data_IF_709875859251
#
_entry.id   IF_709875859251
#
_cell.length_a   1.000
_cell.length_b   1.000
_cell.length_c   1.000
_cell.angle_alpha   90.00
_cell.angle_beta   90.00
_cell.angle_gamma   90.00
#
_symmetry.space_group_name_H-M   'P 1'
#
loop_
_entity.id
_entity.type
_entity.pdbx_description
1 polymer ?
#
# COMPACT_ATOMS: atom_id res chain seq x y z
N UNK A 1 3.52 10.36 -16.08
CA UNK A 1 4.14 10.29 -14.63
C UNK A 1 2.88 10.27 -13.46
N UNK A 2 1.82 11.18 -13.90
CA UNK A 2 1.12 10.75 -12.49
C UNK A 2 0.73 9.66 -12.23
N UNK A 3 0.29 9.06 -13.52
CA UNK A 3 -0.64 7.29 -13.19
C UNK A 3 0.41 6.72 -12.37
N UNK A 4 1.98 6.99 -12.50
CA UNK A 4 2.50 5.82 -11.96
C UNK A 4 2.72 6.61 -10.35
N UNK A 5 3.16 7.34 -9.71
CA UNK A 5 2.45 8.20 -8.45
C UNK A 5 1.40 7.75 -7.89
N UNK A 6 0.37 7.45 -8.72
CA UNK A 6 -1.48 6.87 -7.90
C UNK A 6 -0.82 5.74 -7.85
N UNK A 7 -0.08 4.95 -8.85
CA UNK A 7 -0.40 3.28 -8.57
C UNK A 7 0.62 3.33 -7.26
N UNK A 8 1.70 4.32 -6.54
CA UNK A 8 2.58 4.06 -5.65
C UNK A 8 1.91 4.36 -4.34
N UNK A 9 0.76 5.26 -4.60
CA UNK A 9 0.14 5.50 -3.94
C UNK A 9 -1.11 4.76 -3.31
N UNK A 10 -1.58 3.82 -3.96
CA UNK A 10 -2.74 3.07 -4.33
C UNK A 10 -2.03 1.90 -3.70
N UNK A 11 -0.52 1.61 -3.04
CA UNK A 11 0.12 1.13 -2.75
C UNK A 11 -0.27 0.97 -0.77
N UNK A 12 -0.92 -0.01 -0.58
CA UNK A 12 -1.21 -0.46 0.90
C UNK A 12 -0.08 0.43 1.67
N UNK A 13 1.26 0.34 2.17
CA UNK A 13 2.32 0.71 2.85
C UNK A 13 2.54 2.61 2.19
N UNK A 14 2.09 2.91 1.33
CA UNK A 14 2.04 4.12 1.09
C UNK A 14 0.79 5.23 1.62
N UNK A 15 0.00 4.89 1.39
CA UNK A 15 -1.53 5.32 2.21
C UNK A 15 -1.10 5.26 4.09
N UNK A 16 -0.87 3.84 4.20
CA UNK A 16 0.03 3.53 5.93
C UNK A 16 0.58 4.33 6.50
N UNK A 17 1.90 5.05 5.28
CA UNK A 17 3.01 5.94 5.84
C UNK A 17 2.68 7.19 5.68
N UNK A 18 1.64 7.56 4.99
CA UNK A 18 1.50 9.29 4.63
C UNK A 18 0.24 9.58 5.47
N UNK A 19 -0.87 8.64 6.17
CA UNK A 19 -1.67 9.23 7.03
C UNK A 19 -0.95 9.13 8.57
N UNK A 20 0.13 8.13 8.66
CA UNK A 20 1.22 8.39 10.29
C UNK A 20 1.53 9.46 10.04
N UNK A 21 2.60 10.14 8.71
CA UNK A 21 3.09 11.08 8.56
C UNK A 21 2.11 12.42 9.35
N UNK A 22 0.95 12.51 8.50
CA UNK A 22 0.16 13.44 8.84
C UNK A 22 -0.60 12.99 10.23
N UNK A 23 -0.71 12.29 10.74
CA UNK A 23 -0.89 11.76 12.44
C UNK A 23 0.01 12.47 13.37
N UNK A 24 1.48 12.39 12.75
CA UNK A 24 2.52 12.92 14.13
C UNK A 24 2.75 14.11 13.46
N UNK A 25 2.29 15.02 12.47
CA UNK A 25 2.36 16.40 11.77
C UNK A 25 1.68 17.18 12.69
N UNK A 26 0.24 16.71 12.38
CA UNK A 26 -1.06 17.06 13.39
C UNK A 26 -0.93 17.06 15.04
N UNK A 27 0.09 15.58 15.41
CA UNK A 27 0.00 16.27 16.79
C UNK A 27 1.33 16.96 16.78
N UNK A 28 2.09 17.63 16.35
CA UNK A 28 3.45 18.62 16.37
C UNK A 28 2.79 19.51 17.21
N UNK A 29 1.66 20.48 16.52
CA UNK A 29 1.33 21.44 17.33
C UNK A 29 0.52 21.28 18.33
N UNK A 30 -0.32 20.40 19.50
CA UNK A 30 -0.33 20.40 20.69
C UNK A 30 0.56 20.35 21.44
N UNK A 31 1.39 19.11 21.07
CA UNK A 31 3.06 19.07 21.96
C UNK A 31 3.66 20.02 22.28
N UNK A 32 4.11 21.05 20.88
CA UNK A 32 4.80 22.34 20.92
C UNK A 32 4.20 23.36 21.64
N UNK A 33 2.59 23.41 21.37
CA UNK A 33 2.46 24.49 22.80
C UNK A 33 1.77 23.88 24.34
N UNK A 34 2.28 22.77 24.58
CA UNK A 34 2.46 22.23 25.84
C UNK A 34 3.79 22.45 26.00
N UNK A 35 4.74 22.41 25.73
CA UNK A 35 6.37 22.89 25.92
C UNK A 35 6.39 24.23 25.85
N UNK A 36 5.76 24.79 25.38
CA UNK A 36 5.88 26.59 25.03
C UNK A 36 5.15 26.60 26.49
N UNK A 37 3.95 26.26 27.00
CA UNK A 37 3.61 26.51 28.33
C UNK A 37 4.51 26.23 29.28
N UNK A 38 4.63 25.02 29.05
CA UNK A 38 5.80 24.68 30.42
C UNK A 38 7.19 25.16 30.67
N UNK A 39 7.26 25.81 29.35
CA UNK A 39 8.61 27.07 29.23
C UNK A 39 8.31 28.24 29.74
N UNK A 40 7.13 28.82 29.37
CA UNK A 40 6.32 29.92 29.42
C UNK A 40 6.26 30.13 31.16
N UNK A 41 5.51 28.96 32.03
CA UNK A 41 5.58 29.31 33.22
C UNK A 41 6.44 28.78 34.50
N UNK A 42 8.12 28.72 33.52
CA UNK A 42 9.39 28.47 34.46
C UNK A 42 9.64 27.01 35.01
N UNK A 43 8.97 26.19 33.91
CA UNK A 43 9.93 24.67 33.97
C UNK A 43 11.20 24.80 33.37
N UNK A 44 12.03 25.25 33.91
CA UNK A 44 13.74 25.54 33.38
C UNK A 44 14.51 24.13 33.22
N UNK A 45 13.67 22.83 34.03
CA UNK A 45 14.39 21.67 34.39
C UNK A 45 14.25 20.69 32.85
N UNK A 46 15.30 19.89 32.33
CA UNK A 46 15.00 19.57 31.09
C UNK A 46 14.53 18.50 30.46
N UNK A 47 14.86 17.51 32.22
CA UNK A 47 13.85 16.29 32.30
C UNK A 47 12.40 16.38 32.17
N UNK A 48 11.79 17.42 33.23
CA UNK A 48 10.41 17.69 32.98
C UNK A 48 9.78 18.22 32.01
N UNK A 49 10.90 18.81 31.16
CA UNK A 49 9.98 19.75 29.73
C UNK A 49 10.04 18.03 28.92
N UNK A 50 10.73 17.29 28.71
CA UNK A 50 10.76 16.24 28.05
C UNK A 50 9.46 14.90 28.29
N UNK A 51 9.25 15.16 30.02
CA UNK A 51 8.06 14.26 30.37
C UNK A 51 6.86 14.81 30.09
N UNK A 52 6.98 16.13 30.17
CA UNK A 52 5.76 16.84 29.69
C UNK A 52 5.51 16.58 28.25
N UNK A 53 6.51 16.87 27.20
CA UNK A 53 6.54 16.52 25.39
C UNK A 53 6.08 14.76 25.30
N UNK A 54 6.65 14.59 26.37
CA UNK A 54 6.08 12.57 25.76
C UNK A 54 4.71 12.65 26.34
N UNK A 55 4.34 12.96 27.42
CA UNK A 55 2.94 12.46 27.56
C UNK A 55 1.66 13.17 27.19
N UNK A 56 2.14 14.53 26.71
CA UNK A 56 1.55 15.42 25.37
C UNK A 56 1.39 14.96 24.18
N UNK A 57 2.46 14.02 23.30
CA UNK A 57 2.72 13.66 22.28
C UNK A 57 1.96 12.55 22.48
N UNK A 58 2.42 11.57 23.02
CA UNK A 58 1.17 10.41 23.07
C UNK A 58 -0.32 10.43 23.57
N UNK A 59 -0.40 11.48 24.34
CA UNK A 59 -2.12 11.89 24.13
C UNK A 59 -2.92 12.18 22.71
N UNK A 60 -1.75 13.18 22.72
CA UNK A 60 -1.90 13.84 20.84
C UNK A 60 -2.06 13.01 20.03
N UNK A 61 -1.31 11.83 20.03
CA UNK A 61 -1.31 11.31 18.53
C UNK A 61 -2.40 9.84 18.85
N UNK A 62 -2.80 9.80 19.98
CA UNK A 62 -3.88 8.59 20.62
C UNK A 62 -5.15 9.70 19.92
N UNK A 63 -5.78 10.89 20.57
CA UNK A 63 -6.55 11.37 20.32
C UNK A 63 -6.85 11.73 18.56
N UNK A 64 -5.72 12.23 18.05
CA UNK A 64 -5.71 12.55 16.63
C UNK A 64 -6.16 11.43 15.95
N UNK A 65 -5.29 10.44 16.19
CA UNK A 65 -5.57 9.02 15.35
C UNK A 65 -7.28 8.47 14.98
N UNK A 66 -7.86 8.55 16.41
CA UNK A 66 -9.14 8.05 17.15
C UNK A 66 -9.70 9.48 16.40
N UNK A 67 -9.83 10.03 16.37
CA UNK A 67 -10.51 11.22 15.33
C UNK A 67 -10.66 11.03 14.20
N UNK A 68 -9.10 11.23 13.70
CA UNK A 68 -9.20 10.77 12.14
C UNK A 68 -9.88 9.94 11.82
N UNK A 69 -9.79 8.92 12.23
CA UNK A 69 -10.06 7.36 11.96
C UNK A 69 -11.71 7.14 12.35
N UNK A 70 -12.21 8.51 13.18
CA UNK A 70 -13.88 8.13 13.69
C UNK A 70 -14.53 8.92 12.07
N UNK A 71 -13.47 10.36 11.41
CA UNK A 71 -14.05 11.14 10.53
C UNK A 71 -13.90 10.25 8.88
N UNK A 72 -12.96 9.31 9.07
CA UNK A 72 -13.04 8.36 8.24
C UNK A 72 -13.78 7.42 7.62
N UNK A 73 -14.39 7.13 8.90
CA UNK A 73 -15.86 6.32 8.88
C UNK A 73 -16.97 6.41 8.58
N UNK A 74 -17.13 8.10 9.44
CA UNK A 74 -18.55 8.53 9.36
C UNK A 74 -18.99 9.60 8.56
N UNK A 75 -18.07 10.50 8.21
CA UNK A 75 -18.45 11.51 6.97
C UNK A 75 -18.94 11.09 6.04
N UNK A 76 -19.73 11.27 5.33
CA UNK A 76 -20.38 10.87 4.29
C UNK A 76 -20.20 11.49 2.80
N UNK A 77 -19.71 12.84 3.12
CA UNK A 77 -18.71 13.49 1.95
C UNK A 77 -17.60 12.17 1.37
N UNK A 78 -17.08 11.36 2.29
CA UNK A 78 -15.67 10.70 2.11
C UNK A 78 -16.54 9.33 1.31
N UNK A 79 -17.56 9.02 1.58
CA UNK A 79 -18.16 7.81 0.96
C UNK A 79 -18.20 7.84 -0.21
N UNK A 80 -18.08 9.27 -1.09
CA UNK A 80 -18.64 9.36 -2.31
C UNK A 80 -17.14 8.95 -3.48
N UNK A 81 -15.69 9.70 -2.49
CA UNK A 81 -14.73 8.96 -3.62
C UNK A 81 -14.57 7.94 -3.26
N UNK A 82 -15.02 7.09 -2.40
CA UNK A 82 -14.69 5.81 -1.96
C UNK A 82 -15.45 4.78 -3.09
N UNK A 83 -16.43 4.52 -4.15
CA UNK A 83 -16.88 4.05 -4.95
C UNK A 83 -16.49 3.71 -5.82
N UNK A 84 -15.24 4.80 -6.28
CA UNK A 84 -14.62 4.22 -7.93
C UNK A 84 -13.42 3.60 -7.64
N UNK A 85 -13.11 3.13 -6.66
CA UNK A 85 -12.16 1.91 -6.73
C UNK A 85 -12.84 0.68 -6.57
N UNK A 86 -13.21 0.06 -7.60
CA UNK A 86 -14.05 -1.36 -8.50
C UNK A 86 -13.26 -2.42 -7.42
N UNK A 87 -12.13 -2.52 -7.07
CA UNK A 87 -10.97 -3.85 -6.61
C UNK A 87 -10.85 -3.86 -5.34
N UNK A 88 -12.16 -3.72 -4.29
CA UNK A 88 -11.68 -3.68 -3.00
C UNK A 88 -12.40 -5.11 -2.67
N UNK A 89 -11.33 -6.22 -2.88
CA UNK A 89 -11.51 -7.85 -2.64
C UNK A 89 -11.96 -7.69 -1.12
N UNK A 90 -13.21 -8.19 -0.97
CA UNK A 90 -14.18 -8.43 -0.11
C UNK A 90 -13.56 -8.95 1.02
N UNK A 91 -12.76 -7.72 1.91
CA UNK A 91 -12.29 -8.08 3.27
C UNK A 91 -13.53 -8.38 4.30
N UNK A 92 -13.46 -9.73 4.76
CA UNK A 92 -14.91 -10.03 5.22
C UNK A 92 -14.64 -8.67 6.93
N UNK A 93 -16.01 -8.38 7.06
CA UNK A 93 -16.32 -7.77 8.54
C UNK A 93 -15.61 -7.79 9.64
N UNK A 94 -14.30 -7.30 9.34
CA UNK A 94 -13.26 -7.28 10.84
C UNK A 94 -13.65 -5.79 11.22
N UNK A 95 -14.08 -6.31 12.56
CA UNK A 95 -15.12 -4.87 13.06
C UNK A 95 -13.53 -3.54 13.54
N UNK A 96 -14.15 -2.74 13.17
CA UNK A 96 -14.10 -1.20 12.88
C UNK A 96 -12.71 -1.27 13.77
N UNK A 97 -12.80 -1.52 15.20
CA UNK A 97 -11.88 -1.43 16.19
C UNK A 97 -10.54 -2.47 16.13
N UNK A 98 -11.11 -3.77 15.91
CA UNK A 98 -9.94 -4.49 15.70
C UNK A 98 -9.19 -4.37 14.44
N UNK A 99 -8.89 -3.56 13.41
CA UNK A 99 -7.98 -3.53 12.08
C UNK A 99 -7.55 -1.92 12.76
N UNK A 100 -7.64 -1.13 13.71
CA UNK A 100 -7.60 -0.07 14.11
C UNK A 100 -6.72 -0.35 15.38
N UNK A 101 -6.81 -1.32 15.73
CA UNK A 101 -6.15 -2.12 17.35
C UNK A 101 -4.68 -2.50 16.59
N UNK A 102 -4.96 -3.43 15.57
CA UNK A 102 -4.08 -4.24 14.82
C UNK A 102 -3.00 -2.73 14.57
N UNK A 103 -2.96 -2.09 14.05
CA UNK A 103 -2.46 -0.67 13.34
C UNK A 103 -1.23 -0.13 14.63
N UNK A 104 -2.61 0.18 15.48
CA UNK A 104 -2.05 0.57 16.82
C UNK A 104 -1.09 -0.25 18.18
N UNK A 105 -1.18 -1.25 17.55
CA UNK A 105 0.16 -2.40 18.30
C UNK A 105 1.46 -2.61 17.11
N UNK A 106 1.24 -2.69 15.95
CA UNK A 106 2.50 -2.28 15.23
C UNK A 106 3.23 -1.39 15.30
N UNK A 107 2.45 0.06 15.34
CA UNK A 107 2.65 1.26 15.50
C UNK A 107 3.74 1.35 17.41
N UNK A 108 2.85 0.51 18.21
CA UNK A 108 3.24 0.71 19.25
C UNK A 108 4.78 0.17 19.67
N UNK A 109 4.75 -1.11 18.57
CA UNK A 109 6.50 -1.92 18.30
C UNK A 109 7.25 -1.07 18.03
N UNK A 110 6.80 -0.12 17.75
CA UNK A 110 8.02 1.00 16.88
C UNK A 110 8.58 2.20 18.09
N UNK A 111 7.53 2.14 18.92
CA UNK A 111 7.59 3.58 19.84
C UNK A 111 8.55 3.45 20.45
N UNK A 112 9.17 2.51 21.01
CA UNK A 112 10.37 2.81 21.95
C UNK A 112 11.65 3.38 21.20
N UNK A 113 11.86 3.08 20.11
CA UNK A 113 13.05 3.39 18.75
C UNK A 113 12.75 4.93 18.37
N UNK A 114 11.17 5.51 18.32
CA UNK A 114 10.77 6.65 18.37
C UNK A 114 11.45 7.52 19.09
N UNK A 115 10.42 7.30 20.57
CA UNK A 115 10.75 7.54 21.43
C UNK A 115 12.45 7.85 22.21
N UNK A 116 13.05 6.47 22.09
CA UNK A 116 14.50 6.72 22.48
C UNK A 116 15.35 8.06 21.36
N UNK A 117 15.30 8.02 20.09
CA UNK A 117 15.56 9.03 19.50
C UNK A 117 14.98 10.29 19.42
N UNK A 118 13.99 10.51 19.99
CA UNK A 118 13.12 11.55 20.14
C UNK A 118 13.46 12.34 20.72
N UNK A 119 13.49 11.56 22.34
CA UNK A 119 13.34 12.40 23.45
C UNK A 119 15.39 12.43 23.77
N UNK A 120 15.92 11.86 23.14
CA UNK A 120 17.11 11.67 23.07
C UNK A 120 17.97 12.88 22.28
N UNK A 121 17.50 12.56 21.23
CA UNK A 121 17.78 14.07 20.54
C UNK A 121 17.06 15.39 21.08
N UNK A 122 16.68 15.52 21.22
CA UNK A 122 15.64 16.56 22.20
C UNK A 122 16.64 17.19 23.29
N UNK A 123 17.27 15.96 24.45
CA UNK A 123 17.64 15.92 25.84
C UNK A 123 18.69 16.55 25.38
N UNK A 124 19.65 16.07 24.36
CA UNK A 124 21.34 16.09 24.13
C UNK A 124 20.86 17.67 23.64
N UNK A 125 20.17 18.19 22.82
CA UNK A 125 19.98 19.51 22.10
C UNK A 125 19.59 20.66 23.80
N UNK A 126 18.95 20.57 24.08
CA UNK A 126 18.58 21.24 25.46
C UNK A 126 19.58 20.85 26.65
N UNK A 127 20.48 20.15 26.32
CA UNK A 127 21.10 19.75 27.42
C UNK A 127 22.89 20.95 27.01
N UNK A 128 22.71 21.54 25.57
CA UNK A 128 23.95 22.25 25.09
C UNK A 128 23.15 23.78 25.13
N UNK A 129 22.15 23.92 25.53
CA UNK A 129 21.85 25.16 26.23
C UNK A 129 20.86 25.70 24.28
N UNK A 130 19.75 24.64 23.81
CA UNK A 130 19.23 25.15 22.53
C UNK A 130 17.66 25.40 23.01
N UNK A 131 17.37 26.29 22.64
CA UNK A 131 15.50 26.40 22.79
C UNK A 131 14.98 25.21 23.24
N UNK A 132 13.62 24.62 24.21
CA UNK A 132 13.07 23.77 23.98
C UNK A 132 12.36 23.81 22.72
N UNK A 133 12.12 24.98 21.97
CA UNK A 133 11.13 24.37 20.48
C UNK A 133 11.71 23.86 19.82
N UNK A 134 13.21 24.51 19.21
CA UNK A 134 13.63 24.29 18.22
C UNK A 134 14.10 22.37 18.25
N UNK A 135 14.26 22.28 19.52
CA UNK A 135 15.20 21.26 20.29
C UNK A 135 14.00 19.64 19.78
N UNK A 136 12.34 20.51 20.48
CA UNK A 136 11.74 19.83 20.00
C UNK A 136 11.55 19.10 18.78
N UNK A 137 11.08 19.95 17.54
CA UNK A 137 10.90 20.20 16.55
C UNK A 137 11.86 19.22 15.47
N UNK A 138 13.51 19.82 15.99
CA UNK A 138 14.58 18.90 15.37
C UNK A 138 14.47 16.93 15.75
N UNK A 139 14.17 16.91 16.99
CA UNK A 139 13.92 15.50 17.88
C UNK A 139 12.88 14.69 17.01
N UNK A 140 11.93 15.21 16.93
CA UNK A 140 10.69 15.15 16.05
C UNK A 140 10.96 14.42 14.99
N UNK A 141 11.80 15.59 13.99
CA UNK A 141 11.76 14.99 12.84
C UNK A 141 12.85 13.96 12.79
N UNK A 142 13.65 13.73 13.39
CA UNK A 142 14.67 12.65 13.51
C UNK A 142 14.14 11.40 13.76
N UNK A 143 13.01 11.33 14.66
CA UNK A 143 12.38 10.19 15.52
C UNK A 143 11.30 9.84 14.16
N UNK A 144 10.44 10.85 13.80
CA UNK A 144 9.49 10.12 12.75
C UNK A 144 10.81 9.66 11.27
N UNK A 145 11.51 10.41 10.98
CA UNK A 145 12.26 10.13 10.10
C UNK A 145 12.73 8.89 10.02
N UNK A 146 13.36 8.64 11.18
CA UNK A 146 13.71 6.89 11.48
C UNK A 146 12.78 6.05 11.66
N UNK A 147 11.71 6.13 12.50
CA UNK A 147 10.95 5.38 12.72
C UNK A 147 10.32 5.14 11.27
N UNK A 148 9.95 5.53 10.30
CA UNK A 148 9.32 5.79 9.02
C UNK A 148 10.41 4.51 8.03
N UNK A 149 11.50 5.20 8.26
CA UNK A 149 12.39 4.33 7.31
C UNK A 149 12.56 3.04 8.02
N UNK A 150 12.40 2.84 9.20
CA UNK A 150 12.70 1.60 9.61
C UNK A 150 11.21 0.40 9.57
N UNK A 151 10.04 1.26 9.64
CA UNK A 151 8.90 0.66 9.20
C UNK A 151 8.62 0.31 8.13
N UNK A 152 8.80 1.23 7.07
CA UNK A 152 8.90 1.03 5.30
C UNK A 152 9.97 -0.11 4.80
N UNK A 153 11.01 -0.12 5.73
CA UNK A 153 12.32 -1.39 5.58
C UNK A 153 11.37 -3.13 6.14
N UNK A 154 10.59 -3.09 7.22
CA UNK A 154 9.75 -3.49 7.53
C UNK A 154 8.82 -4.66 6.99
N UNK A 155 8.08 -3.30 6.33
CA UNK A 155 6.76 -3.82 5.38
C UNK A 155 7.33 -4.22 4.40
N UNK A 156 8.31 -4.04 3.72
CA UNK A 156 9.03 -4.02 2.08
C UNK A 156 9.11 -6.09 2.30
N UNK A 157 10.28 -5.95 3.92
CA UNK A 157 10.32 -7.60 4.15
C UNK A 157 9.39 -8.30 4.40
N UNK A 158 8.25 -7.76 4.95
CA UNK A 158 7.02 -8.64 4.99
C UNK A 158 6.47 -9.19 4.32
N UNK A 159 6.16 -7.87 3.10
CA UNK A 159 6.15 -8.17 1.96
C UNK A 159 6.77 -8.96 0.54
N UNK A 160 8.07 -9.11 0.88
CA UNK A 160 9.05 -10.58 -0.13
C UNK A 160 8.53 -11.86 0.85
N UNK A 161 9.04 -11.32 1.89
CA UNK A 161 8.57 -13.39 2.71
C UNK A 161 7.18 -13.44 2.29
N UNK A 162 6.28 -12.67 2.30
CA UNK A 162 4.89 -13.00 1.93
C UNK A 162 4.47 -13.63 0.70
N UNK A 163 5.63 -12.86 -0.03
CA UNK A 163 5.19 -13.17 -1.52
C UNK A 163 6.31 -14.67 -2.06
N UNK A 164 7.10 -15.15 -1.66
CA UNK A 164 7.66 -16.27 -1.49
C UNK A 164 6.86 -17.13 -0.97
N UNK A 165 6.51 -17.12 0.45
CA UNK A 165 5.42 -18.14 0.87
C UNK A 165 4.00 -18.30 -0.22
N UNK A 166 3.69 -17.30 -0.60
CA UNK A 166 2.55 -17.85 -2.08
C UNK A 166 3.55 -18.50 -3.08
N UNK A 167 4.60 -18.51 -3.64
CA UNK A 167 5.44 -18.86 -4.48
C UNK A 167 6.03 -20.48 -4.25
N UNK A 168 5.89 -20.78 -3.14
CA UNK A 168 6.09 -21.89 -2.65
C UNK A 168 4.84 -22.77 -2.43
N UNK A 169 3.95 -21.94 -1.94
CA UNK A 169 2.55 -22.77 -1.86
C UNK A 169 2.01 -23.28 -2.97
N UNK A 170 2.80 -22.55 -4.36
CA UNK A 170 1.73 -22.48 -5.88
C UNK A 170 2.68 -23.61 -6.09
N UNK A 171 4.27 -23.65 -6.15
CA UNK A 171 4.94 -24.89 -6.60
C UNK A 171 4.47 -25.97 -5.68
N UNK A 172 4.02 -25.95 -4.54
CA UNK A 172 3.51 -27.84 -3.93
C UNK A 172 2.46 -28.23 -4.46
N UNK A 173 1.60 -27.21 -4.88
CA UNK A 173 0.63 -27.41 -5.81
C UNK A 173 0.48 -28.03 -7.09
N UNK A 174 1.32 -27.23 -7.57
CA UNK A 174 1.91 -27.45 -9.18
C UNK A 174 2.07 -28.98 -9.18
N UNK A 175 3.42 -29.68 -7.63
CA UNK A 175 4.16 -30.55 -7.91
C UNK A 175 2.83 -31.76 -7.71
N UNK A 176 2.04 -31.49 -6.36
CA UNK A 176 0.98 -32.54 -6.06
C UNK A 176 0.05 -32.27 -7.32
N UNK A 177 -0.31 -31.57 -8.45
CA UNK A 177 -1.24 -31.76 -9.49
C UNK A 177 -0.38 -32.61 -10.60
N UNK A 178 0.81 -32.87 -10.70
CA UNK A 178 1.39 -34.06 -11.05
C UNK A 178 1.83 -34.98 -10.43
N UNK A 179 2.10 -34.98 -9.75
CA UNK A 179 1.69 -36.03 -8.97
C UNK A 179 0.29 -37.02 -8.97
N UNK A 180 -0.58 -36.33 -9.08
CA UNK A 180 -2.31 -36.79 -9.43
C UNK A 180 -2.60 -37.39 -10.74
N UNK A 181 -1.82 -36.04 -11.25
CA UNK A 181 -2.25 -36.30 -13.18
C UNK A 181 -1.51 -37.41 -13.74
N UNK A 182 -0.40 -38.07 -13.28
CA UNK A 182 0.74 -38.57 -13.88
C UNK A 182 1.69 -37.30 -14.32
N UNK A 183 2.94 -37.87 -14.97
CA UNK A 183 3.64 -37.34 -15.59
C UNK A 183 3.09 -36.26 -17.22
N UNK A 184 2.84 -35.43 -17.47
CA UNK A 184 1.74 -34.63 -18.20
C UNK A 184 2.38 -35.54 -19.82
N UNK A 185 1.25 -36.26 -20.37
CA UNK A 185 1.99 -37.25 -21.15
C UNK A 185 2.70 -36.56 -22.40
N UNK A 186 3.75 -36.86 -22.56
CA UNK A 186 4.78 -36.22 -23.38
C UNK A 186 4.22 -35.47 -24.48
N UNK A 187 3.77 -34.50 -25.01
CA UNK A 187 3.09 -33.79 -26.32
C UNK A 187 3.74 -34.80 -27.06
N UNK A 188 2.64 -35.78 -27.79
CA UNK A 188 3.31 -36.97 -28.84
C UNK A 188 3.71 -36.45 -30.02
N UNK A 189 5.21 -36.05 -29.57
CA UNK A 189 6.72 -35.99 -30.60
C UNK A 189 6.31 -36.49 -30.99
N UNK A 190 5.20 -36.75 -32.32
CA UNK A 190 5.34 -37.67 -33.26
C UNK A 190 6.29 -38.69 -33.65
N UNK A 191 7.00 -39.85 -33.18
CA UNK A 191 7.54 -40.78 -33.74
C UNK A 191 7.28 -40.24 -35.43
N UNK A 192 7.88 -39.20 -35.99
CA UNK A 192 7.87 -38.61 -37.44
C UNK A 192 6.85 -39.61 -38.13
N UNK A 193 5.36 -39.26 -38.41
CA UNK A 193 4.81 -40.45 -39.17
C UNK A 193 5.79 -39.82 -40.10
N UNK A 194 6.45 -40.90 -41.17
CA UNK A 194 7.14 -41.08 -42.12
C UNK A 194 6.11 -40.43 -43.17
N UNK A 195 7.07 -39.64 -43.76
CA UNK A 195 6.51 -38.43 -44.47
C UNK A 195 5.40 -39.51 -45.64
N UNK A 196 4.29 -39.25 -45.90
CA UNK A 196 3.11 -39.73 -46.45
C UNK A 196 3.49 -39.83 -48.01
N UNK A 197 3.78 -40.69 -48.65
CA UNK A 197 4.13 -41.13 -49.98
C UNK A 197 3.56 -39.70 -50.57
N UNK A 198 4.12 -39.08 -51.48
CA UNK A 198 3.49 -38.20 -52.49
C UNK A 198 2.59 -38.67 -53.03
N UNK A 199 1.34 -37.93 -52.52
CA UNK A 199 -0.03 -37.68 -53.23
C UNK A 199 0.05 -37.29 -54.55
N UNK A 200 -0.10 -38.69 -55.26
CA UNK A 200 -0.21 -38.58 -56.97
C UNK A 200 -1.01 -37.09 -57.53
N UNK A 201 -0.48 -36.23 -58.53
CA UNK A 201 -0.56 -34.82 -59.05
C UNK A 201 -2.09 -34.87 -59.26
N UNK A 202 -3.00 -34.06 -58.81
CA UNK A 202 -4.45 -33.84 -58.63
C UNK A 202 -4.78 -33.53 -60.22
N UNK A 203 -5.97 -34.27 -60.17
CA UNK A 203 -6.67 -34.08 -61.73
C UNK A 203 -6.84 -32.25 -61.93
N UNK A 204 -6.28 -31.74 -63.40
CA UNK A 204 -6.39 -30.58 -63.71
C UNK A 204 -8.45 -29.96 -62.83
N UNK A 205 -8.26 -29.03 -62.37
CA UNK A 205 -9.36 -28.60 -62.04
C UNK A 205 -10.63 -27.77 -62.94
N UNK A 206 -11.82 -28.53 -62.90
CA UNK A 206 -12.75 -28.37 -64.01
C UNK A 206 -13.10 -26.87 -63.84
N UNK A 207 -12.93 -26.47 -65.49
CA UNK A 207 -13.35 -24.80 -65.64
C UNK A 207 -14.25 -23.96 -64.72
N UNK A 208 -13.85 -22.70 -64.23
CA UNK A 208 -14.74 -22.64 -63.29
C UNK A 208 -15.96 -22.00 -63.75
N UNK A 209 -17.30 -22.36 -62.71
CA UNK A 209 -18.98 -21.48 -63.93
C UNK A 209 -18.34 -20.19 -64.05
N UNK A 210 -19.12 -19.67 -65.01
CA UNK A 210 -19.14 -18.07 -65.06
C UNK A 210 -19.86 -17.64 -63.77
N UNK A 211 -19.22 -16.15 -63.79
CA UNK A 211 -19.58 -15.01 -62.48
C UNK A 211 -20.98 -15.09 -62.50
N UNK A 212 -22.00 -15.16 -61.60
CA UNK A 212 -23.33 -14.39 -62.22
C UNK A 212 -23.11 -13.12 -62.06
N UNK A 213 -23.98 -12.23 -62.89
CA UNK A 213 -24.21 -11.20 -63.18
C UNK A 213 -24.38 -10.18 -62.49
N UNK A 214 -23.89 -9.15 -62.08
CA UNK A 214 -24.50 -7.96 -61.81
C UNK A 214 -25.24 -7.19 -61.53
N UNK A 215 -25.85 -7.85 -61.32
CA UNK A 215 -27.78 -7.30 -60.52
C UNK A 215 -27.49 -5.94 -59.44
N UNK A 216 -27.08 -4.73 -60.60
CA UNK A 216 -27.64 -3.50 -59.65
C UNK A 216 -28.51 -3.13 -60.08
N UNK A 217 -29.56 -2.59 -59.01
CA UNK A 217 -30.38 -1.16 -58.65
C UNK A 217 -30.03 -0.79 -57.48
N UNK A 218 -29.59 0.37 -57.36
CA UNK A 218 -30.52 1.50 -57.46
C UNK A 218 -31.35 1.74 -56.16
N UNK A 219 -31.01 3.61 -55.66
CA UNK A 219 -31.43 4.06 -54.87
C UNK A 219 -32.83 3.97 -53.88
N UNK A 220 -33.02 4.51 -52.79
CA UNK A 220 -34.08 5.19 -51.65
C UNK A 220 -33.30 5.02 -50.69
N UNK A 221 -33.64 5.68 -49.58
CA UNK A 221 -34.32 7.09 -48.93
C UNK A 221 -33.85 7.82 -48.02
N UNK A 222 -33.47 8.66 -47.92
CA UNK A 222 -33.75 9.50 -47.76
C UNK A 222 -35.15 9.76 -46.71
N UNK A 223 -35.01 11.33 -45.39
CA UNK A 223 -35.94 11.04 -44.49
C UNK A 223 -35.86 11.07 -42.89
N UNK A 224 -34.97 11.53 -42.34
CA UNK A 224 -35.43 13.14 -42.01
C UNK A 224 -35.02 13.39 -40.33
#
# INVERSE_FOLDING_TARGET
MLRWIGQLYARRIVNVNVNIVLAGLLALPPTLLAVWIAHRMGVETPWKITLITFVTDVVADVAIYYTLHWLANHWPALHFLRRDHPHKVHKAHLSFFKDATLVQVERAALSPILYFLFLGTQHVLMAHGWHPVPATVIGFAVGIGTARTLHTLWMLRQERLARLARLRVERLERNERRLKTGPARAPNTGAAQPPAPPAPPAPPAPPAPPAPDEVSPTAASDRG
#
